data_IF_264834667040
#
_entry.id   IF_264834667040
#
_cell.length_a   1.000
_cell.length_b   1.000
_cell.length_c   1.000
_cell.angle_alpha   90.00
_cell.angle_beta   90.00
_cell.angle_gamma   90.00
#
_symmetry.space_group_name_H-M   'P 1'
#
loop_
_entity.id
_entity.type
_entity.pdbx_description
1 polymer ?
#
# COMPACT_ATOMS: atom_id res chain seq x y z
N UNK A 1 44.00 42.34 -23.30
CA UNK A 1 42.95 41.03 -23.66
C UNK A 1 42.62 39.68 -22.17
N UNK A 2 42.73 40.18 -21.26
CA UNK A 2 42.62 39.79 -19.81
C UNK A 2 40.98 39.62 -19.60
N UNK A 3 40.11 40.07 -19.74
CA UNK A 3 38.78 40.30 -19.79
C UNK A 3 37.84 39.53 -20.46
N UNK A 4 38.28 38.78 -21.62
CA UNK A 4 37.48 38.76 -22.82
C UNK A 4 37.31 37.12 -21.92
N UNK A 5 38.39 36.28 -21.64
CA UNK A 5 38.25 34.99 -21.11
C UNK A 5 37.62 34.74 -19.82
N UNK A 6 37.46 35.19 -18.98
CA UNK A 6 36.69 35.47 -17.87
C UNK A 6 35.22 35.42 -18.19
N UNK A 7 34.75 36.38 -18.90
CA UNK A 7 33.44 36.53 -19.33
C UNK A 7 32.79 35.40 -20.28
N UNK A 8 33.82 34.69 -21.33
CA UNK A 8 33.46 33.68 -21.79
C UNK A 8 32.70 32.21 -21.09
N UNK A 9 34.25 32.25 -19.65
CA UNK A 9 33.86 31.21 -18.72
C UNK A 9 32.62 31.30 -18.20
N UNK A 10 32.27 32.66 -17.72
CA UNK A 10 30.85 32.73 -16.73
C UNK A 10 29.60 32.41 -17.57
N UNK A 11 29.68 32.71 -19.38
CA UNK A 11 28.67 32.63 -19.67
C UNK A 11 28.38 30.76 -20.31
N UNK A 12 29.25 29.98 -20.48
CA UNK A 12 29.42 28.93 -20.34
C UNK A 12 29.37 27.89 -19.22
N UNK A 13 29.20 28.36 -18.01
CA UNK A 13 28.74 27.97 -16.53
C UNK A 13 27.54 28.29 -16.66
N UNK A 14 26.70 29.53 -16.72
CA UNK A 14 25.54 29.63 -16.73
C UNK A 14 24.62 28.90 -17.59
N UNK A 15 24.98 28.90 -18.66
CA UNK A 15 24.40 27.59 -19.95
C UNK A 15 24.33 26.22 -19.39
N UNK A 16 25.70 25.84 -18.79
CA UNK A 16 25.43 24.79 -17.86
C UNK A 16 24.04 24.38 -17.29
N UNK A 17 24.61 25.26 -16.35
CA UNK A 17 22.95 25.50 -15.42
C UNK A 17 21.61 25.16 -16.03
N UNK A 18 21.30 25.78 -16.98
CA UNK A 18 20.15 26.48 -17.46
C UNK A 18 19.84 24.90 -18.31
N UNK A 19 20.94 23.85 -18.42
CA UNK A 19 20.52 22.74 -19.27
C UNK A 19 19.46 21.72 -18.64
N UNK A 20 20.07 21.47 -17.23
CA UNK A 20 19.59 20.62 -16.30
C UNK A 20 18.32 21.30 -15.56
N UNK A 21 17.34 21.78 -15.78
CA UNK A 21 16.16 22.20 -15.40
C UNK A 21 15.47 20.69 -15.84
N UNK A 22 15.17 19.59 -15.26
CA UNK A 22 14.07 18.99 -15.45
C UNK A 22 12.48 19.44 -15.42
N UNK A 23 12.20 19.26 -16.76
CA UNK A 23 10.76 19.92 -16.67
C UNK A 23 9.69 19.54 -15.58
N UNK A 24 9.78 20.92 -15.22
CA UNK A 24 9.11 20.84 -13.64
C UNK A 24 7.81 20.16 -13.05
N UNK A 25 7.70 19.32 -13.42
CA UNK A 25 6.28 17.85 -12.41
C UNK A 25 7.06 17.76 -11.20
N UNK A 26 6.78 18.69 -10.57
CA UNK A 26 7.08 18.73 -9.04
C UNK A 26 6.20 17.00 -8.43
N UNK A 27 6.67 16.48 -8.37
CA UNK A 27 6.24 14.84 -7.95
C UNK A 27 5.62 14.96 -6.27
N UNK A 28 5.96 16.43 -5.70
CA UNK A 28 5.44 16.35 -4.43
C UNK A 28 4.28 16.41 -4.17
N UNK A 29 3.44 15.55 -3.62
CA UNK A 29 1.77 15.73 -3.28
C UNK A 29 1.22 14.45 -3.17
N UNK A 30 -0.11 14.40 -3.10
CA UNK A 30 -0.61 13.12 -2.96
C UNK A 30 -1.70 13.30 -4.04
N UNK A 31 -1.03 12.55 -5.09
CA UNK A 31 -1.51 12.43 -6.59
C UNK A 31 -1.75 10.99 -6.80
N UNK A 32 -2.17 10.82 -7.76
CA UNK A 32 -2.24 9.49 -8.69
C UNK A 32 -2.78 8.32 -7.94
N UNK A 33 -1.47 7.33 -7.70
CA UNK A 33 -1.36 5.75 -7.61
C UNK A 33 -1.45 5.85 -5.97
N UNK A 34 -0.69 6.98 -5.34
CA UNK A 34 -0.49 7.66 -3.91
C UNK A 34 -2.17 7.69 -3.16
N UNK A 35 -2.60 8.69 -4.23
CA UNK A 35 -4.00 9.05 -3.37
C UNK A 35 -5.18 7.78 -3.90
N UNK A 36 -4.36 7.03 -4.82
CA UNK A 36 -5.75 5.44 -5.10
C UNK A 36 -5.27 4.59 -3.87
N UNK A 37 -4.12 4.54 -2.93
CA UNK A 37 -3.46 3.75 -1.97
C UNK A 37 -4.27 4.44 -0.71
N UNK A 38 -4.53 5.41 -0.65
CA UNK A 38 -4.94 6.67 0.76
C UNK A 38 -6.13 5.79 0.46
N UNK A 39 -7.20 5.99 -0.76
CA UNK A 39 -8.37 5.53 -1.01
C UNK A 39 -8.60 4.47 -0.37
N UNK A 40 -8.01 3.38 -1.19
CA UNK A 40 -7.85 2.05 -0.39
C UNK A 40 -8.16 1.43 0.96
N UNK A 41 -6.67 1.70 1.55
CA UNK A 41 -6.74 1.82 3.23
C UNK A 41 -7.96 3.01 3.86
N UNK A 42 -8.45 3.70 3.61
CA UNK A 42 -10.03 4.68 3.88
C UNK A 42 -10.52 3.24 3.87
N UNK A 43 -11.19 2.98 2.99
CA UNK A 43 -12.02 1.86 2.36
C UNK A 43 -11.69 0.15 3.11
N UNK A 44 -10.62 -0.37 3.08
CA UNK A 44 -10.42 -0.97 4.29
C UNK A 44 -10.25 -0.34 5.44
N UNK A 45 -10.05 0.16 6.34
CA UNK A 45 -10.64 0.98 7.70
C UNK A 45 -12.19 0.45 7.69
N UNK A 46 -12.72 1.14 6.44
CA UNK A 46 -14.54 1.09 6.97
C UNK A 46 -14.86 -0.04 7.04
N UNK A 47 -14.58 -0.99 6.50
CA UNK A 47 -14.89 -2.40 5.99
C UNK A 47 -14.27 -3.06 7.46
N UNK A 48 -13.43 -2.81 7.92
CA UNK A 48 -12.53 -3.48 9.16
C UNK A 48 -13.85 -3.43 10.31
N UNK A 49 -14.57 -1.93 10.26
CA UNK A 49 -15.13 -1.22 11.31
C UNK A 49 -16.27 -2.06 10.98
N UNK A 50 -16.93 -2.24 9.54
CA UNK A 50 -18.18 -3.03 9.51
C UNK A 50 -18.38 -3.98 9.60
N UNK A 51 -16.61 -5.02 9.95
CA UNK A 51 -16.38 -6.37 9.83
C UNK A 51 -16.91 -6.81 11.77
N UNK A 52 -15.96 -5.62 12.32
CA UNK A 52 -16.39 -5.27 13.70
C UNK A 52 -17.92 -5.39 14.16
N UNK A 53 -18.76 -4.46 14.24
CA UNK A 53 -20.09 -4.44 14.02
C UNK A 53 -21.07 -5.62 14.05
N UNK A 54 -20.64 -6.33 12.47
CA UNK A 54 -21.37 -7.60 12.19
C UNK A 54 -21.00 -8.99 13.24
N UNK A 55 -19.46 -9.03 13.46
CA UNK A 55 -19.40 -9.82 14.62
C UNK A 55 -19.99 -9.61 15.85
N UNK A 56 -20.13 -8.42 16.57
CA UNK A 56 -20.81 -8.18 17.91
C UNK A 56 -22.45 -8.95 17.48
N UNK A 57 -22.88 -9.13 16.11
CA UNK A 57 -24.37 -9.31 16.13
C UNK A 57 -24.68 -10.61 16.18
N UNK A 58 -23.39 -11.85 16.17
CA UNK A 58 -23.23 -13.09 16.30
C UNK A 58 -22.56 -13.47 17.36
N UNK A 59 -23.23 -14.81 17.67
CA UNK A 59 -22.80 -15.52 19.02
C UNK A 59 -21.17 -15.58 18.99
N UNK A 60 -20.62 -15.43 19.37
CA UNK A 60 -18.88 -15.32 19.52
C UNK A 60 -18.62 -16.76 20.00
N UNK A 61 -18.05 -17.23 19.15
CA UNK A 61 -16.76 -18.21 19.32
C UNK A 61 -15.62 -17.48 19.35
N UNK A 62 -14.65 -18.85 19.31
CA UNK A 62 -13.02 -18.79 19.14
C UNK A 62 -12.80 -18.11 17.96
N UNK A 63 -13.44 -18.61 16.61
CA UNK A 63 -12.88 -17.72 15.28
C UNK A 63 -13.70 -16.86 15.21
N UNK A 64 -14.76 -16.21 15.92
CA UNK A 64 -15.03 -14.53 15.84
C UNK A 64 -14.01 -14.02 16.52
N UNK A 65 -13.71 -14.73 17.72
CA UNK A 65 -12.68 -13.76 18.77
C UNK A 65 -11.35 -13.11 17.68
N UNK A 66 -10.75 -14.57 17.31
CA UNK A 66 -9.55 -14.06 16.32
C UNK A 66 -10.48 -12.78 14.91
N UNK A 67 -10.83 -13.41 14.43
CA UNK A 67 -11.29 -12.21 13.43
C UNK A 67 -11.68 -10.87 14.33
N UNK A 68 -12.33 -10.69 15.21
CA UNK A 68 -12.40 -9.30 15.98
C UNK A 68 -10.74 -8.69 16.28
N UNK A 69 -9.72 -9.86 16.81
CA UNK A 69 -8.43 -9.00 16.75
C UNK A 69 -7.89 -8.90 15.71
N UNK A 70 -8.37 -9.47 14.63
CA UNK A 70 -7.39 -9.42 13.24
C UNK A 70 -7.53 -7.96 12.61
N UNK A 71 -9.40 -7.49 12.63
CA UNK A 71 -10.19 -6.72 12.42
C UNK A 71 -9.48 -5.24 12.81
N UNK A 72 -9.06 -5.70 13.82
CA UNK A 72 -8.97 -4.49 14.89
C UNK A 72 -7.82 -4.32 14.72
N UNK A 73 -6.67 -5.30 14.63
CA UNK A 73 -5.37 -4.52 14.23
C UNK A 73 -5.13 -3.84 12.63
N UNK A 74 -5.58 -4.70 11.87
CA UNK A 74 -6.41 -4.26 10.29
C UNK A 74 -6.86 -2.72 10.06
N UNK A 75 -7.56 -2.21 10.47
CA UNK A 75 -8.25 -1.02 10.91
C UNK A 75 -7.34 0.02 11.57
N UNK A 76 -6.52 -0.28 12.61
CA UNK A 76 -5.65 0.75 13.33
C UNK A 76 -3.99 0.73 12.04
N UNK A 77 -3.87 -0.17 11.54
CA UNK A 77 -2.20 -0.34 10.69
C UNK A 77 -2.96 0.45 9.27
N UNK A 78 -4.28 0.55 8.61
CA UNK A 78 -4.65 1.32 7.95
C UNK A 78 -4.86 2.65 8.22
N UNK A 79 -5.55 2.82 9.51
CA UNK A 79 -6.06 4.52 9.66
C UNK A 79 -4.63 5.00 9.86
N UNK A 80 -4.05 4.14 10.43
CA UNK A 80 -2.38 5.10 10.80
C UNK A 80 -1.51 5.72 9.81
N UNK A 81 -1.69 4.24 8.76
CA UNK A 81 -1.13 4.75 7.18
C UNK A 81 -1.76 5.77 6.49
N UNK A 82 -2.99 5.73 6.03
CA UNK A 82 -4.18 6.99 5.46
C UNK A 82 -3.20 8.38 6.50
N UNK A 83 -3.20 8.21 8.11
CA UNK A 83 -2.79 9.46 8.74
C UNK A 83 -1.52 9.88 8.48
N UNK A 84 -0.47 9.06 8.70
CA UNK A 84 0.81 9.62 8.20
C UNK A 84 1.16 9.78 6.81
N UNK A 85 0.80 9.33 5.88
CA UNK A 85 0.67 9.63 4.66
C UNK A 85 0.52 11.21 4.11
N UNK A 86 -1.19 11.45 4.46
CA UNK A 86 -1.43 12.80 4.62
C UNK A 86 -1.12 13.72 5.42
N UNK A 87 0.01 13.24 6.49
CA UNK A 87 0.98 14.15 7.24
C UNK A 87 2.18 14.37 6.35
N UNK A 88 2.56 13.47 5.75
CA UNK A 88 3.88 13.36 4.82
C UNK A 88 4.72 12.86 5.54
N UNK A 89 4.60 12.27 6.54
CA UNK A 89 5.55 11.51 7.46
C UNK A 89 6.13 10.15 6.56
N UNK A 90 7.49 10.51 7.10
CA UNK A 90 8.16 9.34 6.23
C UNK A 90 8.03 7.83 6.65
N UNK A 91 7.69 7.65 8.04
CA UNK A 91 7.12 6.52 8.45
C UNK A 91 5.81 5.88 7.90
N UNK A 92 5.12 6.78 7.41
CA UNK A 92 3.83 6.39 6.60
C UNK A 92 4.19 5.18 5.65
N UNK A 93 5.21 5.34 5.12
CA UNK A 93 5.61 4.42 4.11
C UNK A 93 5.84 2.94 4.74
N UNK A 94 6.24 3.13 5.64
CA UNK A 94 6.85 2.21 6.22
C UNK A 94 5.81 1.26 6.90
N UNK A 95 4.57 2.29 7.83
CA UNK A 95 2.99 1.53 7.94
C UNK A 95 2.53 1.31 6.77
N UNK A 96 2.45 1.52 5.29
CA UNK A 96 1.65 1.45 4.39
C UNK A 96 2.37 0.11 4.02
N UNK A 97 3.55 -0.35 4.09
CA UNK A 97 4.36 -1.42 3.43
C UNK A 97 4.09 -2.28 4.23
N UNK A 98 4.17 -2.20 5.84
CA UNK A 98 3.64 -3.11 6.95
C UNK A 98 2.04 -3.37 6.81
N UNK A 99 1.32 -2.59 6.80
CA UNK A 99 0.24 -3.18 6.27
C UNK A 99 -0.51 -4.20 5.65
N UNK A 100 0.11 -3.70 4.03
CA UNK A 100 -0.03 -4.70 2.95
C UNK A 100 0.40 -5.67 3.66
N UNK A 101 1.71 -6.37 3.70
CA UNK A 101 2.19 -7.34 3.75
C UNK A 101 1.62 -8.46 5.12
N UNK A 102 1.29 -7.74 6.07
CA UNK A 102 0.25 -8.32 7.08
C UNK A 102 -0.85 -8.57 6.63
N UNK A 103 -1.44 -7.47 6.22
CA UNK A 103 -3.05 -7.97 5.60
C UNK A 103 -2.98 -8.98 4.49
N UNK A 104 -1.90 -9.15 3.41
CA UNK A 104 -1.22 -10.38 2.43
C UNK A 104 -1.57 -11.38 3.07
N UNK A 105 -0.69 -11.90 4.04
CA UNK A 105 -0.30 -13.11 5.36
C UNK A 105 -1.42 -13.57 5.76
N UNK A 106 -1.93 -12.77 6.29
CA UNK A 106 -3.42 -12.85 7.10
C UNK A 106 -4.22 -13.60 6.02
N UNK A 107 -4.31 -12.57 4.59
CA UNK A 107 -5.10 -13.05 3.64
C UNK A 107 -5.25 -14.90 3.21
N UNK A 108 -4.57 -14.85 2.78
CA UNK A 108 -3.74 -16.07 2.53
C UNK A 108 -3.91 -17.36 3.52
N UNK A 109 -3.26 -16.77 4.92
CA UNK A 109 -4.10 -17.62 6.08
C UNK A 109 -5.52 -18.30 6.08
N UNK A 110 -6.36 -16.80 5.67
CA UNK A 110 -7.55 -17.44 5.94
C UNK A 110 -8.25 -18.01 4.55
N UNK A 111 -7.55 -17.72 3.89
CA UNK A 111 -7.92 -18.82 2.12
C UNK A 111 -7.78 -19.98 2.42
N UNK A 112 -6.56 -20.48 3.07
CA UNK A 112 -6.05 -21.53 2.96
C UNK A 112 -7.13 -22.36 4.17
N UNK A 113 -7.56 -21.65 5.05
CA UNK A 113 -8.41 -22.70 6.31
C UNK A 113 -10.14 -22.54 5.70
N UNK A 114 -10.46 -21.52 4.99
CA UNK A 114 -11.88 -21.82 4.25
C UNK A 114 -11.62 -22.31 3.03
N UNK A 115 -11.00 -22.57 2.30
CA UNK A 115 -10.39 -23.84 1.29
C UNK A 115 -9.68 -25.03 2.12
N UNK A 116 -9.80 -25.45 2.77
CA UNK A 116 -9.66 -26.52 3.27
C UNK A 116 -11.28 -27.04 4.35
N UNK A 117 -11.61 -25.97 5.38
CA UNK A 117 -13.50 -26.29 5.37
C UNK A 117 -14.25 -26.63 4.48
N UNK A 118 -14.27 -25.50 3.23
CA UNK A 118 -15.18 -26.19 2.24
C UNK A 118 -14.69 -27.41 1.44
N UNK A 119 -13.34 -28.01 1.27
CA UNK A 119 -13.17 -28.73 0.02
C UNK A 119 -14.07 -30.52 0.98
N UNK A 120 -14.17 -30.00 2.73
CA UNK A 120 -15.17 -31.07 2.82
C UNK A 120 -16.22 -31.21 2.72
N UNK A 121 -16.61 -30.07 2.04
CA UNK A 121 -18.27 -29.73 1.92
C UNK A 121 -18.52 -30.43 0.61
N UNK A 122 -17.94 -29.63 -0.61
CA UNK A 122 -17.74 -29.76 -1.85
C UNK A 122 -17.24 -30.62 -2.23
N UNK A 123 -18.12 -31.56 -3.22
CA UNK A 123 -17.03 -32.59 -4.02
C UNK A 123 -16.04 -32.49 -5.01
N UNK A 124 -16.01 -31.02 -5.26
CA UNK A 124 -15.52 -30.15 -6.73
C UNK A 124 -14.24 -29.52 -5.68
N UNK A 125 -13.10 -30.72 -5.69
CA UNK A 125 -11.60 -30.05 -5.64
C UNK A 125 -11.04 -29.15 -6.81
N UNK A 126 -11.79 -29.38 -7.41
CA UNK A 126 -11.42 -28.55 -9.03
C UNK A 126 -11.57 -27.33 -8.86
N UNK A 127 -13.30 -27.10 -8.65
CA UNK A 127 -13.38 -26.20 -8.41
C UNK A 127 -12.65 -24.84 -7.00
N UNK A 128 -12.99 -25.88 -5.95
CA UNK A 128 -12.05 -24.53 -4.51
C UNK A 128 -11.02 -24.65 -5.28
N UNK A 129 -10.04 -25.55 -5.65
CA UNK A 129 -8.32 -25.51 -6.11
C UNK A 129 -8.09 -23.78 -7.27
N UNK A 130 -9.42 -24.13 -7.77
CA UNK A 130 -9.29 -23.11 -8.97
C UNK A 130 -9.75 -21.36 -8.42
N UNK A 131 -10.79 -21.78 -8.05
CA UNK A 131 -11.53 -20.47 -7.21
C UNK A 131 -10.24 -19.95 -6.21
N UNK A 132 -10.25 -20.50 -5.32
CA UNK A 132 -9.57 -19.83 -3.91
C UNK A 132 -8.45 -19.91 -4.54
N UNK A 133 -7.35 -20.82 -5.06
CA UNK A 133 -6.07 -20.11 -5.48
C UNK A 133 -6.05 -19.34 -6.30
N UNK A 134 -6.62 -19.19 -7.48
CA UNK A 134 -7.06 -18.00 -8.65
C UNK A 134 -6.66 -16.35 -7.67
N UNK A 135 -7.81 -16.50 -6.82
CA UNK A 135 -8.10 -15.41 -6.25
C UNK A 135 -7.02 -14.81 -5.20
N UNK A 136 -6.18 -15.69 -4.32
CA UNK A 136 -5.33 -15.86 -3.58
C UNK A 136 -3.88 -15.60 -4.28
N UNK A 137 -3.73 -15.82 -5.40
CA UNK A 137 -2.71 -15.59 -6.52
C UNK A 137 -2.88 -14.57 -7.18
N UNK A 138 -3.98 -13.79 -7.44
CA UNK A 138 -4.32 -12.17 -7.60
C UNK A 138 -3.82 -11.11 -6.36
N UNK A 139 -4.09 -11.81 -5.23
CA UNK A 139 -4.41 -10.79 -3.98
C UNK A 139 -2.57 -10.99 -4.14
N UNK A 140 -1.94 -11.85 -3.91
CA UNK A 140 -0.54 -11.78 -3.61
C UNK A 140 0.38 -10.78 -4.86
N UNK A 141 0.08 -11.53 -5.74
CA UNK A 141 0.94 -10.22 -7.19
C UNK A 141 0.36 -8.85 -6.93
N UNK A 142 -0.78 -8.36 -6.23
CA UNK A 142 -0.94 -6.95 -6.25
C UNK A 142 -0.33 -6.38 -5.06
N UNK A 143 -0.16 -7.26 -4.22
CA UNK A 143 0.79 -6.97 -3.02
C UNK A 143 1.85 -6.66 -3.14
N UNK A 144 2.51 -7.63 -3.81
CA UNK A 144 3.88 -7.00 -4.41
C UNK A 144 4.09 -6.43 -5.22
N UNK A 145 3.41 -6.38 -6.24
CA UNK A 145 3.58 -4.52 -7.16
C UNK A 145 3.12 -3.31 -6.36
N UNK A 146 2.53 -3.68 -5.13
CA UNK A 146 2.12 -2.25 -4.39
C UNK A 146 3.15 -1.91 -3.12
N UNK A 147 4.01 -2.97 -2.28
CA UNK A 147 5.09 -3.04 -2.11
C UNK A 147 5.97 -2.51 -2.97
N UNK A 148 6.28 -2.62 -4.26
CA UNK A 148 7.25 -2.69 -4.93
C UNK A 148 6.62 -0.81 -5.73
N UNK A 149 6.00 -0.70 -5.64
CA UNK A 149 5.45 0.83 -5.81
C UNK A 149 6.16 1.59 -4.58
N UNK A 150 5.89 1.44 -3.20
CA UNK A 150 6.28 1.93 -2.44
C UNK A 150 7.79 2.59 -1.99
N UNK A 151 7.90 1.06 -2.40
CA UNK A 151 9.66 0.92 -2.07
C UNK A 151 11.08 2.06 -3.40
N UNK A 152 10.05 2.34 -4.61
CA UNK A 152 10.61 2.12 -5.82
C UNK A 152 10.00 3.57 -6.27
N UNK A 153 8.96 4.04 -6.10
CA UNK A 153 8.90 5.13 -6.56
C UNK A 153 9.33 6.36 -6.30
N UNK A 154 9.72 7.25 -7.12
CA UNK A 154 10.24 8.79 -6.90
C UNK A 154 9.05 9.61 -6.09
N UNK A 155 8.26 9.71 -6.12
CA UNK A 155 7.07 10.25 -5.96
C UNK A 155 6.59 9.94 -4.53
N UNK A 156 7.11 8.30 -3.92
CA UNK A 156 6.53 8.29 -2.81
C UNK A 156 7.80 8.68 -2.33
N UNK A 157 9.11 8.91 -2.44
CA UNK A 157 10.06 8.88 -1.79
C UNK A 157 10.23 10.93 -1.72
N UNK A 158 9.83 11.48 -2.28
CA UNK A 158 9.87 12.98 -2.58
C UNK A 158 8.56 14.11 -1.53
N UNK A 159 7.70 12.79 -1.40
CA UNK A 159 6.30 13.49 -0.51
C UNK A 159 6.44 13.08 0.60
N UNK A 160 6.97 11.67 0.97
CA UNK A 160 7.15 11.12 2.71
C UNK A 160 8.32 11.71 3.28
N UNK A 161 8.73 12.76 3.54
CA UNK A 161 10.58 12.89 3.79
C UNK A 161 10.72 13.72 5.07
N UNK A 162 9.44 13.91 5.88
CA UNK A 162 9.71 14.22 7.11
C UNK A 162 9.17 13.19 8.50
#
# INVERSE_FOLDING_TARGET
MQNQDQQQSSYSQQSADRQFKPSGESYVGIKDWLRTFVILFVLQAASDIYSLFSSFANPIGVWEVIGIILHIISGVMATSAVVLILMRKKIGKQMAITNIAVGTVAYVVYMIVVGVATNSEVKDAGFVVTWFGGITLFAVLTSIASILYFLKSRRVKETLVN
#
